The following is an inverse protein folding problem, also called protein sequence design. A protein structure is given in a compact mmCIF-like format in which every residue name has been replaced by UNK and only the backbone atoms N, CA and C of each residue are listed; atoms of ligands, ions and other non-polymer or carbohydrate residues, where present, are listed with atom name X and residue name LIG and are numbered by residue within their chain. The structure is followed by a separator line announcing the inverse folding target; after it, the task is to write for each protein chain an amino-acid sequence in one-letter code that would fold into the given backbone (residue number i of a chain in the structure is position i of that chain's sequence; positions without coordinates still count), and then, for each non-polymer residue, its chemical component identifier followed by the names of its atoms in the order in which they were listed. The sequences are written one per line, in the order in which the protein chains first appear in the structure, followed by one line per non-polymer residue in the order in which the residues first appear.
data_IF_356991465885
#
_entry.id   IF_356991465885
#
_cell.length_a   1.000
_cell.length_b   1.000
_cell.length_c   1.000
_cell.angle_alpha   90.00
_cell.angle_beta   90.00
_cell.angle_gamma   90.00
#
_symmetry.space_group_name_H-M   'P 1'
#
loop_
_entity.id
_entity.type
_entity.pdbx_description
1 polymer ?
#
# COMPACT_ATOMS: atom_id res chain seq x y z
N UNK A 1 -10.06 11.28 -3.25
CA UNK A 1 -10.15 10.11 -3.50
C UNK A 1 -9.43 9.33 -4.76
N UNK A 2 -8.67 8.02 -4.08
CA UNK A 2 -8.14 6.99 -5.63
C UNK A 2 -9.69 6.08 -5.55
N UNK A 3 -9.48 5.55 -6.65
CA UNK A 3 -11.03 4.84 -6.80
C UNK A 3 -11.06 3.20 -5.69
N UNK A 4 -11.85 2.81 -5.53
CA UNK A 4 -11.85 1.45 -4.71
C UNK A 4 -12.18 0.64 -5.80
N UNK A 5 -11.24 -0.72 -5.78
CA UNK A 5 -11.67 -1.56 -6.71
C UNK A 5 -12.11 -2.86 -6.42
N UNK A 6 -12.44 -2.73 -4.81
CA UNK A 6 -12.78 -3.96 -3.76
C UNK A 6 -13.74 -4.66 -5.01
N UNK A 7 -14.65 -4.00 -5.13
CA UNK A 7 -16.25 -4.55 -5.10
C UNK A 7 -16.01 -5.52 -6.56
N UNK A 8 -15.34 -4.27 -7.41
CA UNK A 8 -15.18 -5.05 -9.06
C UNK A 8 -14.27 -6.54 -9.39
N UNK A 9 -12.99 -6.73 -8.39
CA UNK A 9 -12.12 -7.16 -8.17
C UNK A 9 -12.66 -8.33 -7.44
N UNK A 10 -13.52 -8.52 -6.11
CA UNK A 10 -13.96 -9.76 -5.80
C UNK A 10 -15.45 -10.26 -6.46
N UNK A 11 -16.01 -9.81 -7.33
CA UNK A 11 -16.82 -10.32 -8.60
C UNK A 11 -15.84 -11.11 -9.10
N UNK A 12 -14.61 -11.05 -9.51
CA UNK A 12 -13.96 -11.60 -10.23
C UNK A 12 -12.98 -12.71 -9.92
N UNK A 13 -12.60 -12.58 -8.53
CA UNK A 13 -11.77 -13.98 -8.42
C UNK A 13 -12.66 -14.63 -7.53
N UNK A 14 -13.94 -14.48 -6.68
CA UNK A 14 -15.19 -15.25 -5.90
C UNK A 14 -15.28 -16.48 -6.31
N UNK A 15 -15.03 -17.67 -5.60
CA UNK A 15 -14.81 -19.21 -6.40
C UNK A 15 -14.21 -19.38 -7.05
N UNK A 16 -12.51 -18.88 -7.27
CA UNK A 16 -11.67 -19.16 -8.10
C UNK A 16 -10.55 -19.12 -6.90
N UNK A 17 -10.50 -19.25 -5.88
CA UNK A 17 -9.59 -19.49 -4.99
C UNK A 17 -9.26 -21.05 -4.91
N UNK A 18 -7.55 -21.02 -4.69
CA UNK A 18 -6.75 -22.37 -4.73
C UNK A 18 -6.20 -22.16 -3.24
N UNK A 19 -6.15 -23.92 -2.93
CA UNK A 19 -5.49 -24.24 -1.47
C UNK A 19 -3.56 -23.53 -1.53
N UNK A 20 -3.37 -22.73 -2.63
CA UNK A 20 -1.98 -22.35 -2.96
C UNK A 20 -1.79 -20.91 -2.74
N UNK A 21 -1.07 -20.11 -1.70
CA UNK A 21 -1.48 -18.61 -1.48
C UNK A 21 -0.81 -18.09 -2.51
N UNK A 22 0.42 -18.91 -3.38
CA UNK A 22 1.12 -18.02 -4.42
C UNK A 22 -0.17 -17.30 -5.48
N UNK A 23 -0.41 -18.59 -5.93
CA UNK A 23 -1.84 -19.08 -7.20
C UNK A 23 -2.90 -18.00 -6.88
N UNK A 24 -3.19 -17.74 -5.53
CA UNK A 24 -4.34 -16.74 -5.31
C UNK A 24 -3.82 -15.15 -5.52
N UNK A 25 -2.45 -15.14 -4.61
CA UNK A 25 -1.72 -13.62 -5.21
C UNK A 25 -2.12 -13.19 -6.48
N UNK A 26 -1.49 -13.74 -7.23
CA UNK A 26 -0.93 -13.79 -8.86
C UNK A 26 -2.90 -13.61 -9.32
N UNK A 27 -3.79 -14.46 -8.78
CA UNK A 27 -5.08 -14.24 -9.03
C UNK A 27 -6.11 -13.00 -8.70
N UNK A 28 -5.79 -12.67 -7.81
CA UNK A 28 -6.48 -11.52 -7.10
C UNK A 28 -5.27 -9.89 -7.93
N UNK A 29 -3.98 -10.04 -7.66
CA UNK A 29 -3.36 -8.91 -8.78
C UNK A 29 -3.81 -8.63 -10.16
N UNK A 30 -3.83 -9.90 -10.70
CA UNK A 30 -4.44 -9.94 -12.20
C UNK A 30 -5.98 -9.18 -11.96
N UNK A 31 -6.62 -9.36 -11.37
CA UNK A 31 -7.97 -9.20 -11.00
C UNK A 31 -7.85 -7.47 -10.97
N UNK A 32 -7.24 -7.08 -9.63
CA UNK A 32 -6.96 -5.47 -9.97
C UNK A 32 -6.41 -4.89 -10.78
N UNK A 33 -5.64 -5.14 -11.43
CA UNK A 33 -5.13 -4.73 -12.68
C UNK A 33 -5.69 -4.61 -14.13
N UNK A 34 -6.60 -5.55 -13.89
CA UNK A 34 -7.85 -5.38 -14.77
C UNK A 34 -9.16 -5.03 -14.70
N UNK A 35 -9.22 -4.62 -13.39
CA UNK A 35 -10.27 -3.56 -13.20
C UNK A 35 -9.95 -2.48 -13.20
N UNK A 36 -8.79 -2.42 -13.01
CA UNK A 36 -8.72 -0.80 -13.30
C UNK A 36 -8.18 -0.19 -14.37
N UNK A 37 -7.38 -1.47 -15.44
CA UNK A 37 -7.42 -1.08 -16.83
C UNK A 37 -8.46 -0.43 -17.78
N UNK A 38 -9.95 -1.60 -16.97
CA UNK A 38 -11.22 -1.25 -17.88
C UNK A 38 -11.60 0.09 -17.03
N UNK A 39 -11.01 0.42 -16.27
CA UNK A 39 -11.31 2.16 -16.07
C UNK A 39 -11.25 3.60 -17.00
N UNK A 40 -11.92 4.50 -17.45
CA UNK A 40 -11.93 5.06 -18.50
C UNK A 40 -12.76 6.58 -17.96
N UNK A 41 -11.46 6.68 -17.03
CA UNK A 41 -11.25 8.41 -16.28
C UNK A 41 -11.13 9.53 -17.44
N UNK A 42 -12.29 10.52 -17.23
CA UNK A 42 -13.12 11.80 -17.88
C UNK A 42 -11.69 13.00 -17.30
N UNK A 43 -11.27 12.66 -16.07
CA UNK A 43 -10.83 14.04 -15.93
C UNK A 43 -9.16 13.78 -15.38
N UNK A 44 -8.35 14.66 -15.76
CA UNK A 44 -7.37 14.68 -15.86
C UNK A 44 -6.39 14.46 -14.35
N UNK A 45 -6.78 14.58 -13.27
CA UNK A 45 -6.72 13.91 -11.93
C UNK A 45 -7.44 12.61 -11.98
N UNK A 46 -7.81 12.01 -12.18
CA UNK A 46 -8.36 10.83 -12.40
C UNK A 46 -7.56 9.77 -12.99
N UNK A 47 -7.09 10.43 -14.22
CA UNK A 47 -6.34 9.96 -15.12
C UNK A 47 -4.83 9.75 -14.16
N UNK A 48 -4.31 10.87 -13.92
CA UNK A 48 -3.24 10.63 -13.02
C UNK A 48 -3.31 9.72 -11.97
N UNK A 49 -4.38 9.25 -11.31
CA UNK A 49 -4.41 8.46 -10.40
C UNK A 49 -4.34 7.32 -10.54
N UNK A 50 -5.22 6.87 -12.01
CA UNK A 50 -5.15 5.45 -12.65
C UNK A 50 -3.67 5.18 -13.27
N UNK A 51 -2.80 6.22 -13.66
CA UNK A 51 -1.26 6.07 -13.61
C UNK A 51 -0.90 5.61 -12.70
N UNK A 52 -0.45 6.63 -11.91
CA UNK A 52 -0.26 6.10 -10.42
C UNK A 52 -0.64 4.36 -9.91
N UNK A 53 -2.04 4.19 -9.60
CA UNK A 53 -2.47 2.86 -9.08
C UNK A 53 -1.22 1.59 -10.54
N UNK A 54 -1.28 2.05 -11.32
CA UNK A 54 -1.10 0.80 -11.96
C UNK A 54 0.35 1.03 -12.13
N UNK A 55 0.74 1.48 -11.43
CA UNK A 55 2.24 1.22 -11.52
C UNK A 55 2.67 0.69 -9.75
N UNK A 56 1.91 0.28 -8.99
CA UNK A 56 1.88 0.16 -7.83
C UNK A 56 0.97 -1.12 -7.42
N UNK A 57 0.36 -1.20 -8.19
CA UNK A 57 -1.27 -2.46 -7.38
C UNK A 57 -0.81 -3.93 -7.59
N UNK A 58 0.33 -4.51 -8.42
CA UNK A 58 0.93 -5.28 -8.23
C UNK A 58 2.08 -5.36 -6.78
N UNK A 59 2.73 -4.00 -6.49
CA UNK A 59 3.75 -4.59 -5.78
C UNK A 59 3.71 -5.11 -4.46
N UNK A 60 4.70 -5.53 -3.86
CA UNK A 60 4.69 -6.03 -2.79
C UNK A 60 4.88 -5.20 -1.76
N UNK A 61 5.49 -3.81 -2.14
CA UNK A 61 5.50 -2.53 -0.75
C UNK A 61 5.27 -1.44 -1.85
N UNK A 62 5.19 -0.90 -0.93
CA UNK A 62 4.32 1.04 -1.51
C UNK A 62 4.55 1.89 -0.25
N UNK A 63 6.01 2.82 -0.87
CA UNK A 63 6.26 3.93 0.21
C UNK A 63 5.65 5.40 0.16
N UNK A 64 4.74 5.64 -0.15
CA UNK A 64 3.86 7.07 -0.06
C UNK A 64 5.04 7.98 0.58
N UNK A 65 6.16 8.58 -0.21
CA UNK A 65 6.74 9.26 0.72
C UNK A 65 6.53 10.98 0.75
N UNK A 66 6.14 11.68 2.16
CA UNK A 66 5.70 13.13 1.85
C UNK A 66 6.85 13.73 3.02
N UNK A 67 6.25 14.99 2.89
CA UNK A 67 6.47 15.89 4.03
C UNK A 67 5.64 16.44 4.57
N UNK A 68 6.02 17.10 5.87
CA UNK A 68 4.27 17.97 6.66
C UNK A 68 5.21 19.17 6.49
N UNK A 69 4.47 20.22 7.33
CA UNK A 69 5.04 21.77 7.64
C UNK A 69 5.84 21.49 8.35
N UNK A 70 5.95 21.21 9.54
CA UNK A 70 7.14 20.42 10.80
C UNK A 70 6.73 19.46 11.62
N UNK A 71 7.21 18.65 11.33
CA UNK A 71 6.96 17.17 12.01
C UNK A 71 8.23 16.21 12.35
N UNK A 72 8.55 15.58 12.93
CA UNK A 72 9.39 14.12 13.50
C UNK A 72 9.01 13.46 12.16
N UNK A 73 10.00 12.47 11.68
CA UNK A 73 9.63 11.35 10.82
C UNK A 73 8.72 10.28 11.80
N UNK A 74 7.55 10.35 10.62
CA UNK A 74 6.39 9.18 11.09
C UNK A 74 5.92 8.88 10.27
N UNK A 75 4.91 7.97 10.28
CA UNK A 75 4.36 6.86 9.41
C UNK A 75 2.81 6.43 9.68
N UNK A 76 2.29 6.41 8.73
CA UNK A 76 0.69 5.99 8.38
C UNK A 76 0.37 4.72 8.10
N UNK A 77 0.02 3.72 8.86
CA UNK A 77 -0.24 2.48 8.19
C UNK A 77 -1.33 1.90 8.97
N UNK A 78 -1.92 0.98 7.97
CA UNK A 78 -2.96 -0.19 8.39
C UNK A 78 -2.59 -0.86 9.70
N UNK A 79 -3.09 -1.20 10.50
CA UNK A 79 -3.43 -2.11 11.73
C UNK A 79 -2.70 -3.61 11.40
N UNK A 80 -3.61 -3.59 10.03
CA UNK A 80 -3.72 -5.35 9.71
C UNK A 80 -1.82 -5.60 9.30
N UNK A 81 -0.79 -4.53 8.89
CA UNK A 81 0.51 -4.61 8.76
C UNK A 81 1.19 -3.72 9.83
N UNK A 82 0.92 -3.54 11.15
CA UNK A 82 1.66 -3.69 12.31
C UNK A 82 3.17 -3.99 12.52
N UNK A 83 3.19 -5.41 11.99
CA UNK A 83 4.50 -5.62 11.85
C UNK A 83 5.38 -5.05 11.27
N UNK A 84 4.74 -5.00 10.07
CA UNK A 84 5.36 -4.51 8.69
C UNK A 84 6.15 -2.62 9.38
N UNK A 85 5.04 -2.32 9.79
CA UNK A 85 5.25 -0.85 9.97
C UNK A 85 6.25 -0.41 10.97
N UNK A 86 6.22 -2.11 12.29
CA UNK A 86 6.96 -1.38 13.46
C UNK A 86 8.26 -1.67 13.09
N UNK A 87 8.58 -2.67 12.03
CA UNK A 87 10.32 -3.09 11.71
C UNK A 87 10.66 -1.43 10.36
N UNK A 88 9.79 -0.87 9.63
CA UNK A 88 10.10 0.47 8.64
C UNK A 88 10.24 1.10 9.60
N UNK A 89 9.82 1.31 10.45
CA UNK A 89 9.62 2.45 11.62
C UNK A 89 11.14 2.79 12.23
N UNK A 90 11.73 1.01 13.01
CA UNK A 90 13.02 1.14 13.48
C UNK A 90 13.87 1.31 12.66
N UNK A 91 14.18 0.88 11.10
CA UNK A 91 15.00 1.47 10.20
C UNK A 91 15.18 2.89 9.57
N UNK A 92 14.26 3.70 9.88
CA UNK A 92 14.06 4.99 9.60
C UNK A 92 14.19 5.69 10.97
N UNK A 93 14.32 5.09 12.32
CA UNK A 93 14.18 6.10 13.51
C UNK A 93 13.01 6.96 13.60
N UNK A 94 11.85 6.29 13.47
CA UNK A 94 10.41 6.65 13.12
C UNK A 94 10.53 7.38 14.48
N UNK A 95 9.75 8.24 14.74
CA UNK A 95 9.56 8.92 16.49
C UNK A 95 7.88 8.65 16.67
N UNK A 96 7.09 8.14 15.50
CA UNK A 96 5.36 7.57 16.15
C UNK A 96 5.64 6.64 14.53
N UNK A 97 4.41 5.75 15.30
CA UNK A 97 3.81 4.87 13.74
C UNK A 97 1.95 5.01 14.01
N UNK A 98 1.07 5.50 13.36
CA UNK A 98 -0.13 5.78 13.74
C UNK A 98 -0.78 4.80 12.53
N UNK A 99 -1.41 3.67 13.37
CA UNK A 99 -2.58 2.61 13.15
C UNK A 99 -3.42 3.16 13.12
N UNK A 100 -4.12 3.37 11.47
CA UNK A 100 -5.33 2.90 11.47
C UNK A 100 -5.96 1.96 10.45
N UNK A 101 -7.63 1.69 10.27
CA UNK A 101 -7.99 0.19 9.79
C UNK A 101 -8.71 1.35 8.87
N UNK A 102 -9.46 2.23 8.76
CA UNK A 102 -10.08 2.72 8.14
C UNK A 102 -9.80 4.07 7.81
N UNK A 103 -8.87 4.98 7.34
CA UNK A 103 -8.76 6.32 7.15
C UNK A 103 -9.61 6.97 6.14
N UNK A 104 -9.98 7.83 6.24
CA UNK A 104 -11.06 8.83 5.32
C UNK A 104 -10.35 8.84 4.50
N UNK A 105 -11.26 8.91 2.89
CA UNK A 105 -10.96 9.26 2.05
C UNK A 105 -10.13 8.31 1.27
N UNK A 106 -9.41 7.33 1.10
CA UNK A 106 -9.04 6.03 0.25
C UNK A 106 -7.75 6.53 -0.23
N UNK A 107 -6.89 6.91 0.65
CA UNK A 107 -5.40 7.67 -0.19
C UNK A 107 -4.47 6.95 -1.05
N UNK A 108 -3.40 6.93 -1.15
CA UNK A 108 -2.66 6.12 -2.57
C UNK A 108 -2.18 5.18 -1.64
N UNK A 109 -1.80 4.84 -0.71
CA UNK A 109 -1.68 3.70 0.25
C UNK A 109 -2.41 2.79 0.55
N UNK A 110 -3.83 3.42 1.28
CA UNK A 110 -5.36 2.65 1.35
C UNK A 110 -5.73 2.24 -0.04
N UNK A 111 -5.37 2.76 -0.81
CA UNK A 111 -5.84 2.20 -2.35
C UNK A 111 -4.94 1.03 -2.89
N UNK A 112 -3.86 1.04 -2.60
CA UNK A 112 -2.80 -0.55 -2.20
C UNK A 112 -3.08 -1.33 -1.48
N UNK A 113 -3.02 -1.33 -0.25
CA UNK A 113 -3.85 -2.29 0.13
C UNK A 113 -4.55 -2.26 0.68
N UNK A 114 -5.67 -1.82 0.90
CA UNK A 114 -7.08 -1.82 1.36
C UNK A 114 -7.59 -3.03 1.28
N UNK A 115 -7.35 -3.15 -1.12
CA UNK A 115 -8.26 -4.11 -1.45
C UNK A 115 -7.77 -5.43 -0.65
N UNK A 116 -6.33 -6.18 -0.82
CA UNK A 116 -6.16 -6.98 0.04
C UNK A 116 -7.02 -7.49 1.26
N UNK A 117 -7.07 -6.46 2.41
CA UNK A 117 -7.86 -6.82 3.51
C UNK A 117 -8.96 -7.13 3.65
N UNK A 118 -10.31 -5.96 2.33
CA UNK A 118 -11.18 -6.41 1.98
C UNK A 118 -11.78 -8.03 1.70
N UNK A 119 -10.71 -8.34 -0.24
CA UNK A 119 -11.00 -9.10 -0.23
C UNK A 119 -11.10 -10.05 0.36
N UNK A 120 -9.33 -10.08 1.40
CA UNK A 120 -9.87 -11.31 2.65
C UNK A 120 -11.18 -11.82 3.44
N UNK A 121 -11.48 -10.85 3.94
CA UNK A 121 -12.45 -10.46 4.79
C UNK A 121 -13.73 -11.37 4.17
N UNK A 122 -14.16 -10.77 3.23
CA UNK A 122 -15.19 -11.41 1.70
C UNK A 122 -14.96 -12.81 1.17
N UNK A 123 -13.93 -12.94 1.88
CA UNK A 123 -13.54 -14.53 0.57
C UNK A 123 -13.22 -15.18 2.23
N UNK A 124 -13.59 -15.23 2.99
CA UNK A 124 -13.35 -16.07 4.02
C UNK A 124 -13.48 -17.06 3.84
N UNK A 125 -12.77 -18.61 4.12
CA UNK A 125 -12.92 -19.90 3.97
C UNK A 125 -12.92 -20.44 2.41
N UNK A 126 -12.88 -19.37 1.10
CA UNK A 126 -12.55 -20.03 0.32
C UNK A 126 -11.25 -20.76 -0.05
N UNK A 127 -10.11 -20.04 0.50
CA UNK A 127 -8.91 -20.23 0.45
C UNK A 127 -8.02 -19.24 1.14
N UNK A 128 -6.91 -19.39 1.15
CA UNK A 128 -5.34 -18.75 1.80
C UNK A 128 -5.50 -17.29 1.22
N UNK A 129 -5.73 -16.37 2.00
CA UNK A 129 -5.81 -15.41 1.31
C UNK A 129 -4.57 -13.97 2.25
N UNK A 130 -2.98 -14.01 1.84
CA UNK A 130 -1.88 -13.34 2.23
C UNK A 130 -2.45 -11.87 2.09
N UNK A 131 -2.23 -11.30 2.75
CA UNK A 131 -2.08 -9.13 2.72
C UNK A 131 -0.75 -9.31 1.75
N UNK A 132 -0.91 -9.36 0.58
CA UNK A 132 0.55 -9.58 -0.53
C UNK A 132 1.14 -7.78 -0.91
N UNK A 133 0.49 -6.58 -0.35
CA UNK A 133 0.80 -5.69 -0.61
C UNK A 133 1.12 -4.65 0.99
N UNK A 134 2.27 -4.62 1.57
CA UNK A 134 2.61 -3.17 2.50
C UNK A 134 2.37 -1.96 1.91
N UNK A 135 1.31 -1.54 2.16
CA UNK A 135 1.64 0.06 1.75
C UNK A 135 1.76 0.75 2.67
N UNK A 136 2.05 1.85 3.15
CA UNK A 136 2.19 2.92 3.80
C UNK A 136 2.53 4.54 3.37
N UNK A 137 2.21 5.42 4.37
CA UNK A 137 2.81 6.76 4.03
C UNK A 137 3.82 7.12 5.36
N UNK A 138 4.64 7.94 4.84
CA UNK A 138 6.42 8.15 5.09
C UNK A 138 6.09 9.46 5.47
N UNK A 139 5.87 10.03 6.70
CA UNK A 139 6.13 11.84 6.34
C UNK A 139 8.04 11.83 7.14
N UNK A 140 8.32 12.30 5.94
CA UNK A 140 10.22 12.81 5.88
C UNK A 140 10.38 13.89 6.47
N UNK A 141 9.73 14.20 7.77
CA UNK A 141 9.67 15.57 8.89
C UNK A 141 9.18 16.66 7.94
N UNK A 142 9.53 17.80 8.68
CA UNK A 142 9.39 18.85 7.63
C UNK A 142 9.16 19.61 6.62
N UNK A 143 8.72 20.32 5.43
CA UNK A 143 9.32 20.74 4.60
C UNK A 143 11.09 20.93 4.35
N UNK A 144 11.00 21.94 5.76
CA UNK A 144 12.51 22.57 5.42
C UNK A 144 13.42 21.54 5.95
N UNK A 145 13.58 20.44 6.46
CA UNK A 145 13.95 19.14 6.76
C UNK A 145 14.69 18.84 5.48
N UNK A 146 15.10 19.36 4.81
CA UNK A 146 15.48 18.82 3.49
C UNK A 146 17.35 18.93 3.45
N UNK A 147 18.22 18.07 3.15
CA UNK A 147 19.34 17.84 2.85
C UNK A 147 20.03 16.23 2.50
N UNK A 148 21.09 16.38 1.57
CA UNK A 148 21.63 15.26 1.37
C UNK A 148 21.95 14.21 2.52
N UNK A 149 22.36 14.25 3.51
CA UNK A 149 22.83 13.57 4.82
C UNK A 149 21.79 12.79 5.44
N UNK A 150 20.40 13.41 5.43
CA UNK A 150 18.96 13.56 5.78
C UNK A 150 18.41 11.87 4.79
N UNK A 151 18.50 12.80 3.40
CA UNK A 151 17.87 11.78 1.89
C UNK A 151 18.67 10.41 1.83
N UNK A 152 20.18 10.77 2.11
CA UNK A 152 21.12 9.28 1.90
C UNK A 152 20.82 8.55 3.22
N UNK A 153 20.52 9.23 4.28
CA UNK A 153 20.22 7.75 5.46
C UNK A 153 18.69 7.21 5.30
N UNK A 154 17.78 8.09 4.97
CA UNK A 154 16.76 7.74 4.76
C UNK A 154 16.06 6.44 3.64
N UNK A 155 16.86 6.67 2.66
CA UNK A 155 17.30 6.19 1.70
C UNK A 155 18.20 5.06 1.58
N UNK A 156 18.93 4.57 2.58
CA UNK A 156 19.73 3.50 3.11
C UNK A 156 18.73 2.58 3.84
N UNK A 157 18.19 3.61 4.63
CA UNK A 157 17.06 2.98 5.87
C UNK A 157 16.14 2.21 5.29
N UNK A 158 15.50 2.95 4.06
CA UNK A 158 14.18 2.03 3.32
C UNK A 158 14.70 0.76 2.61
N UNK A 159 16.29 0.85 2.13
CA UNK A 159 16.61 0.14 1.15
C UNK A 159 17.18 -1.55 1.98
N UNK A 160 17.20 -1.01 3.29
CA UNK A 160 17.75 -2.15 4.36
C UNK A 160 16.71 -3.06 4.49
N UNK A 161 15.36 -2.46 4.83
CA UNK A 161 14.00 -2.91 5.21
C UNK A 161 13.69 -3.73 4.02
N UNK A 162 13.76 -3.56 2.76
CA UNK A 162 13.50 -4.01 1.27
C UNK A 162 14.64 -5.64 1.34
N UNK A 163 15.87 -5.14 1.56
CA UNK A 163 16.70 -6.18 1.40
C UNK A 163 16.34 -7.34 2.72
N UNK A 164 15.85 -7.04 3.50
CA UNK A 164 15.23 -7.97 4.47
C UNK A 164 14.62 -8.53 4.45
N UNK A 165 13.36 -8.37 3.33
CA UNK A 165 12.18 -8.80 3.03
C UNK A 165 11.62 -9.70 1.57
N UNK A 166 12.83 -9.16 0.48
CA UNK A 166 13.45 -9.75 -0.53
C UNK A 166 13.76 -10.81 -0.34
#
# INVERSE_FOLDING_TARGET
DFPDLTALALDRVRGRLTLDPSTNVALIRGALQAVLAAQNPVRETTALKQILLSLAIDADFVFDLHCDSEALLHLYASQSHRAEAAELGAELGAAAILLEEEPGGNPFDQACAGPWRHLRDALAGEGPMPLACFATTVELRGQADVNDRQAAADAAALLRFLQRRG
#
